data_IF_406399641181
#
_entry.id   IF_406399641181
#
_cell.length_a   1.000
_cell.length_b   1.000
_cell.length_c   1.000
_cell.angle_alpha   90.00
_cell.angle_beta   90.00
_cell.angle_gamma   90.00
#
_symmetry.space_group_name_H-M   'P 1'
#
loop_
_entity.id
_entity.type
_entity.pdbx_description
1 polymer ?
#
# COMPACT_ATOMS: atom_id res chain seq x y z
N UNK A 1 13.40 -35.46 3.55
CA UNK A 1 12.23 -35.35 4.41
C UNK A 1 12.20 -34.08 4.89
N UNK A 2 12.99 -33.59 5.93
CA UNK A 2 12.99 -32.19 6.52
C UNK A 2 13.52 -31.21 5.48
N UNK A 3 14.03 -31.43 4.04
CA UNK A 3 14.68 -30.73 3.21
C UNK A 3 13.55 -29.95 2.03
N UNK A 4 12.42 -31.10 2.04
CA UNK A 4 11.69 -30.87 1.08
C UNK A 4 10.68 -29.82 1.57
N UNK A 5 9.76 -30.12 3.29
CA UNK A 5 9.26 -29.62 3.66
C UNK A 5 9.82 -28.04 4.15
N UNK A 6 11.19 -27.76 3.98
CA UNK A 6 11.50 -26.39 3.68
C UNK A 6 11.32 -25.48 2.42
N UNK A 7 11.53 -26.36 1.19
CA UNK A 7 11.38 -26.07 0.25
C UNK A 7 9.60 -25.35 -0.21
N UNK A 8 9.23 -26.36 0.21
CA UNK A 8 7.61 -26.36 0.55
C UNK A 8 7.10 -25.17 0.81
N UNK A 9 7.37 -24.71 2.08
CA UNK A 9 7.18 -23.16 3.54
C UNK A 9 7.66 -22.26 2.14
N UNK A 10 8.60 -21.91 1.75
CA UNK A 10 9.27 -20.98 1.32
C UNK A 10 8.43 -20.85 -0.36
N UNK A 11 7.95 -21.57 -0.60
CA UNK A 11 7.03 -21.90 -1.89
C UNK A 11 5.72 -21.02 -1.78
N UNK A 12 5.64 -21.25 -0.53
CA UNK A 12 3.93 -20.86 -0.02
C UNK A 12 3.80 -19.26 0.79
N UNK A 13 4.89 -18.75 0.68
CA UNK A 13 5.40 -17.74 1.27
C UNK A 13 5.49 -16.17 0.64
N UNK A 14 5.16 -16.79 -0.84
CA UNK A 14 5.25 -15.15 -1.77
C UNK A 14 4.16 -15.14 -2.47
N UNK A 15 3.09 -14.64 -1.72
CA UNK A 15 1.63 -13.91 -2.29
C UNK A 15 1.58 -12.55 -1.55
N UNK A 16 2.60 -11.94 -1.17
CA UNK A 16 1.65 -10.15 -0.64
C UNK A 16 1.36 -9.87 -1.63
N UNK A 17 0.21 -10.13 -2.60
CA UNK A 17 -0.46 -9.44 -3.22
C UNK A 17 -0.77 -7.78 -2.69
N UNK A 18 -0.58 -7.14 -3.18
CA UNK A 18 -0.18 -5.79 -3.16
C UNK A 18 -1.12 -4.82 -4.23
N UNK A 19 -1.49 -5.44 -5.66
CA UNK A 19 -2.26 -5.52 -6.07
C UNK A 19 -3.48 -6.07 -6.61
N UNK A 20 -4.92 -5.16 -7.02
CA UNK A 20 -5.93 -5.47 -6.77
C UNK A 20 -6.17 -5.17 -8.10
N UNK A 21 -6.87 -6.25 -8.90
CA UNK A 21 -7.18 -6.47 -10.27
C UNK A 21 -9.24 -6.40 -10.11
N UNK A 22 -10.24 -5.98 -10.94
CA UNK A 22 -10.83 -6.09 -11.36
C UNK A 22 -11.90 -6.14 -12.54
N UNK A 23 -11.76 -7.05 -12.76
CA UNK A 23 -12.38 -7.52 -14.15
C UNK A 23 -13.43 -7.67 -14.41
N UNK A 24 -14.64 -7.71 -13.43
CA UNK A 24 -16.27 -7.84 -13.20
C UNK A 24 -17.09 -8.70 -14.03
N UNK A 25 -15.90 -9.79 -14.07
CA UNK A 25 -16.60 -11.02 -14.58
C UNK A 25 -17.28 -12.32 -13.59
N UNK A 26 -17.30 -11.64 -12.44
CA UNK A 26 -17.61 -12.79 -10.96
C UNK A 26 -16.19 -13.85 -10.42
N UNK A 27 -15.34 -13.34 -11.07
CA UNK A 27 -14.21 -14.41 -10.58
C UNK A 27 -13.77 -13.26 -9.18
N UNK A 28 -13.60 -12.03 -9.22
CA UNK A 28 -13.59 -10.83 -8.86
C UNK A 28 -13.55 -11.33 -6.85
N UNK A 29 -12.41 -12.01 -6.08
CA UNK A 29 -12.66 -12.19 -4.71
C UNK A 29 -12.74 -11.03 -4.08
N UNK A 30 -12.77 -9.65 -4.77
CA UNK A 30 -12.47 -8.69 -4.01
C UNK A 30 -13.42 -7.72 -3.85
N UNK A 31 -14.65 -7.92 -5.13
CA UNK A 31 -15.11 -6.82 -5.30
C UNK A 31 -16.10 -6.38 -4.91
N UNK A 32 -17.14 -6.95 -4.15
CA UNK A 32 -18.00 -6.80 -2.89
C UNK A 32 -17.50 -6.17 -1.64
N UNK A 33 -16.59 -6.09 -1.22
CA UNK A 33 -15.51 -5.98 -0.33
C UNK A 33 -15.22 -4.58 -0.54
N UNK A 34 -14.56 -3.76 -1.84
CA UNK A 34 -14.42 -2.43 -2.25
C UNK A 34 -15.22 -1.81 -2.65
N UNK A 35 -15.85 -2.43 -3.56
CA UNK A 35 -16.97 -1.23 -4.31
C UNK A 35 -18.06 -1.23 -3.35
N UNK A 36 -18.51 -0.15 -3.43
CA UNK A 36 -20.56 0.35 -2.55
C UNK A 36 -20.59 0.95 -3.62
N UNK A 37 -22.34 0.36 -4.37
CA UNK A 37 -22.76 1.51 -4.81
C UNK A 37 -24.17 1.74 -3.93
N UNK A 38 -23.67 3.11 -3.58
CA UNK A 38 -24.74 3.86 -2.90
C UNK A 38 -26.39 4.25 -3.80
N UNK A 39 -26.73 3.27 -3.16
CA UNK A 39 -28.78 2.83 -3.24
C UNK A 39 -28.97 3.81 -2.27
N UNK A 40 -28.37 4.23 -1.41
CA UNK A 40 -29.07 4.76 -0.19
C UNK A 40 -29.52 6.42 -0.75
N UNK A 41 -28.62 6.69 -0.99
CA UNK A 41 -28.44 8.17 -0.97
C UNK A 41 -29.06 8.77 -2.17
N UNK A 42 -28.76 7.63 -3.78
CA UNK A 42 -29.41 7.42 -4.86
C UNK A 42 -29.91 6.61 -5.29
N UNK A 43 -31.49 6.90 -4.52
CA UNK A 43 -32.31 5.01 -5.28
C UNK A 43 -33.03 5.13 -6.34
N UNK A 44 -32.58 5.57 -7.73
CA UNK A 44 -32.03 5.42 -8.93
C UNK A 44 -30.84 4.91 -9.83
N UNK A 45 -29.92 4.62 -8.58
CA UNK A 45 -28.55 4.53 -9.01
C UNK A 45 -28.55 3.68 -9.57
N UNK A 46 -28.09 4.08 -10.98
CA UNK A 46 -28.09 3.23 -12.62
C UNK A 46 -26.95 1.97 -12.48
N UNK A 47 -25.67 1.96 -11.84
CA UNK A 47 -24.73 1.20 -12.21
C UNK A 47 -25.38 -0.11 -11.78
N UNK A 48 -24.09 -0.85 -12.73
CA UNK A 48 -24.41 -2.53 -12.54
C UNK A 48 -23.72 -3.26 -13.36
N UNK A 49 -22.82 -4.33 -13.06
CA UNK A 49 -22.46 -5.58 -13.37
C UNK A 49 -23.04 -6.35 -13.92
N UNK A 50 -22.48 -6.35 -15.65
CA UNK A 50 -22.74 -7.49 -16.86
C UNK A 50 -22.63 -7.55 -18.13
N UNK A 51 -22.73 -8.20 -18.98
CA UNK A 51 -22.71 -7.89 -20.11
C UNK A 51 -23.43 -7.01 -21.26
N UNK A 52 -22.39 -5.66 -21.82
CA UNK A 52 -23.37 -4.37 -22.27
C UNK A 52 -24.12 -4.66 -23.70
N UNK A 53 -25.62 -4.61 -23.88
CA UNK A 53 -26.39 -5.10 -25.08
C UNK A 53 -26.98 -3.65 -25.56
N UNK A 54 -26.03 -3.39 -26.27
CA UNK A 54 -27.01 -1.61 -26.21
C UNK A 54 -26.10 -1.50 -27.67
N UNK A 55 -26.34 -0.04 -28.74
CA UNK A 55 -25.78 0.04 -29.97
C UNK A 55 -24.05 0.18 -29.90
N UNK A 56 -24.01 1.31 -29.07
CA UNK A 56 -22.61 1.93 -28.70
C UNK A 56 -22.18 1.14 -27.94
N UNK A 57 -22.27 0.61 -26.71
CA UNK A 57 -22.14 -0.27 -25.74
C UNK A 57 -22.37 -1.64 -26.21
N UNK A 58 -21.56 -2.15 -27.07
CA UNK A 58 -22.10 -3.48 -27.63
C UNK A 58 -21.16 -4.51 -27.44
N UNK A 59 -20.13 -4.57 -26.47
CA UNK A 59 -19.55 -5.47 -25.54
C UNK A 59 -18.49 -4.65 -24.80
N UNK A 60 -18.36 -5.47 -23.47
CA UNK A 60 -16.93 -5.39 -22.70
C UNK A 60 -16.13 -5.19 -23.02
N UNK A 61 -14.70 -4.44 -22.82
CA UNK A 61 -13.95 -4.58 -23.02
C UNK A 61 -12.63 -6.21 -22.85
N UNK A 62 -12.83 -6.39 -21.40
CA UNK A 62 -12.59 -8.14 -21.06
C UNK A 62 -13.89 -9.02 -21.38
N UNK A 63 -14.63 -9.76 -21.94
CA UNK A 63 -15.47 -10.28 -22.02
C UNK A 63 -16.01 -11.41 -20.81
N UNK A 64 -16.72 -11.14 -19.97
CA UNK A 64 -18.05 -11.20 -20.50
C UNK A 64 -18.90 -9.59 -19.74
N UNK A 65 -18.59 -9.43 -19.18
CA UNK A 65 -18.93 -8.33 -18.19
C UNK A 65 -17.99 -7.06 -17.84
N UNK A 66 -18.83 -5.69 -17.93
CA UNK A 66 -18.43 -4.73 -17.47
C UNK A 66 -19.31 -4.04 -16.42
N UNK A 67 -18.53 -2.89 -15.35
CA UNK A 67 -19.84 -1.89 -14.53
C UNK A 67 -19.81 -0.73 -15.62
N UNK A 68 -21.20 -0.86 -15.38
CA UNK A 68 -22.01 -0.03 -16.26
C UNK A 68 -22.91 0.75 -15.61
N UNK A 69 -23.62 2.02 -16.73
CA UNK A 69 -24.84 3.04 -15.89
C UNK A 69 -26.13 2.14 -16.46
N UNK A 70 -25.62 1.41 -17.53
CA UNK A 70 -27.06 0.21 -17.93
C UNK A 70 -26.99 -0.58 -18.69
N UNK A 71 -27.04 -1.85 -18.64
CA UNK A 71 -26.69 -2.82 -19.17
C UNK A 71 -27.52 -3.45 -20.98
N UNK A 72 -28.85 -2.64 -20.93
CA UNK A 72 -29.90 -3.13 -21.78
C UNK A 72 -30.62 -1.44 -22.38
N UNK A 73 -30.35 -0.77 -21.88
CA UNK A 73 -31.24 0.15 -21.95
C UNK A 73 -29.94 1.74 -22.26
N UNK A 74 -30.43 2.70 -22.83
CA UNK A 74 -29.64 4.50 -22.71
C UNK A 74 -30.20 4.91 -21.38
N UNK A 75 -29.09 5.66 -20.63
CA UNK A 75 -29.14 5.95 -19.04
C UNK A 75 -30.48 7.05 -19.42
N UNK A 76 -31.05 6.66 -18.29
CA UNK A 76 -32.45 7.57 -17.43
C UNK A 76 -32.00 9.47 -17.53
N UNK A 77 -32.19 10.47 -18.45
CA UNK A 77 -32.13 11.90 -18.01
C UNK A 77 -32.41 12.28 -16.22
N UNK A 78 -31.85 13.56 -16.28
CA UNK A 78 -31.89 14.21 -14.79
C UNK A 78 -31.52 13.07 -13.66
N UNK A 79 -30.82 12.38 -13.52
CA UNK A 79 -30.37 11.15 -12.41
C UNK A 79 -28.92 11.45 -12.14
N UNK A 80 -28.69 10.91 -10.75
CA UNK A 80 -27.30 10.96 -10.47
C UNK A 80 -26.79 9.50 -10.05
N UNK A 81 -26.05 9.13 -10.23
CA UNK A 81 -25.70 7.60 -9.88
C UNK A 81 -24.64 7.69 -9.79
N UNK A 82 -24.05 6.71 -8.20
CA UNK A 82 -22.50 6.94 -7.58
C UNK A 82 -22.17 5.46 -7.09
N UNK A 83 -20.72 5.48 -7.49
CA UNK A 83 -20.63 4.36 -6.42
C UNK A 83 -18.84 4.44 -5.70
N UNK A 84 -19.00 4.33 -4.64
CA UNK A 84 -17.46 4.26 -3.96
C UNK A 84 -16.56 2.92 -3.96
N UNK A 85 -15.62 2.98 -4.55
CA UNK A 85 -14.67 2.33 -4.08
C UNK A 85 -13.68 2.72 -2.97
N UNK A 86 -13.67 1.68 -1.94
CA UNK A 86 -13.09 1.94 -0.79
C UNK A 86 -11.49 1.33 -0.77
N UNK A 87 -10.84 1.72 -0.40
CA UNK A 87 -8.87 1.55 -0.21
C UNK A 87 -8.62 1.30 1.57
N UNK A 88 -8.26 0.86 2.12
CA UNK A 88 -7.48 0.37 3.10
C UNK A 88 -6.63 1.36 3.07
N UNK A 89 -6.11 2.35 3.55
CA UNK A 89 -4.34 2.97 3.23
C UNK A 89 -3.48 2.18 4.50
N UNK A 90 -2.67 1.41 3.75
CA UNK A 90 -1.65 0.81 4.48
C UNK A 90 -0.73 1.34 4.97
N UNK A 91 0.42 1.57 5.78
CA UNK A 91 1.51 1.99 5.96
C UNK A 91 2.36 1.07 6.78
N UNK A 92 3.58 0.71 6.54
CA UNK A 92 4.88 0.64 7.43
C UNK A 92 5.31 1.75 6.73
N UNK A 93 5.29 2.91 7.42
CA UNK A 93 6.10 4.15 6.79
C UNK A 93 7.45 3.88 7.52
N UNK A 94 8.46 3.95 6.47
CA UNK A 94 10.02 4.05 6.49
C UNK A 94 9.78 4.44 8.55
N UNK A 95 10.53 4.02 8.92
CA UNK A 95 10.86 4.67 10.26
C UNK A 95 12.13 5.50 9.99
N UNK A 96 11.56 7.15 10.21
CA UNK A 96 12.02 8.47 9.74
C UNK A 96 11.86 8.81 8.94
N UNK A 97 10.61 8.69 7.65
CA UNK A 97 10.50 9.10 6.66
C UNK A 97 9.17 9.71 7.19
N UNK A 98 9.03 11.00 7.31
CA UNK A 98 7.86 12.38 7.39
C UNK A 98 7.11 12.01 6.37
N UNK A 99 7.71 11.77 5.00
CA UNK A 99 6.95 12.98 3.66
C UNK A 99 6.53 11.53 2.55
N UNK A 100 6.70 10.10 2.86
CA UNK A 100 6.50 9.04 1.65
C UNK A 100 5.53 7.85 2.24
N UNK A 101 4.28 8.63 1.66
CA UNK A 101 2.94 7.42 1.81
C UNK A 101 2.79 6.50 0.86
N UNK A 102 2.18 5.81 0.78
CA UNK A 102 2.84 4.43 -0.70
C UNK A 102 1.79 5.28 -1.56
N UNK A 103 2.60 5.11 -2.58
CA UNK A 103 1.94 5.63 -4.09
C UNK A 103 0.78 4.80 -4.58
N UNK A 104 -0.32 5.19 -4.56
CA UNK A 104 -1.64 4.64 -5.10
C UNK A 104 -1.52 4.88 -6.71
N UNK A 105 -1.67 3.80 -7.80
CA UNK A 105 -2.23 3.94 -8.80
C UNK A 105 -3.41 3.58 -8.88
N UNK A 106 -4.26 4.01 -9.89
CA UNK A 106 -4.94 4.16 -9.97
C UNK A 106 -5.78 3.80 -11.64
N UNK A 107 -5.90 2.76 -12.76
CA UNK A 107 -6.30 2.51 -13.76
C UNK A 107 -7.43 1.83 -14.24
N UNK A 108 -7.98 2.12 -15.77
CA UNK A 108 -9.14 1.84 -15.88
C UNK A 108 -9.53 1.64 -16.95
N UNK A 109 -9.96 0.99 -17.85
CA UNK A 109 -10.25 0.96 -19.17
C UNK A 109 -11.74 1.37 -19.10
N UNK A 110 -12.38 2.55 -19.96
CA UNK A 110 -13.79 2.88 -19.95
C UNK A 110 -14.43 3.53 -21.40
N UNK A 111 -15.24 3.50 -21.29
CA UNK A 111 -16.23 3.92 -22.42
C UNK A 111 -17.52 4.80 -22.03
N UNK A 112 -17.57 6.05 -22.73
CA UNK A 112 -18.48 7.49 -22.56
C UNK A 112 -18.83 7.04 -23.81
N UNK A 113 -20.49 7.43 -23.89
CA UNK A 113 -21.52 7.39 -24.53
C UNK A 113 -22.36 8.71 -24.29
N UNK A 114 -22.78 9.85 -23.73
CA UNK A 114 -23.35 10.81 -22.95
C UNK A 114 -23.51 12.71 -24.10
N UNK A 115 -24.46 12.71 -23.07
CA UNK A 115 -24.61 13.99 -23.99
C UNK A 115 -24.20 15.30 -23.17
N UNK A 116 -24.26 16.65 -24.10
CA UNK A 116 -22.96 17.83 -23.50
C UNK A 116 -23.62 18.12 -22.31
N UNK A 117 -24.83 18.28 -21.48
CA UNK A 117 -24.53 18.41 -20.35
C UNK A 117 -24.97 17.26 -19.42
N UNK A 118 -24.40 16.06 -19.61
CA UNK A 118 -23.44 15.17 -18.72
C UNK A 118 -22.18 15.03 -18.34
N UNK A 119 -22.44 14.28 -17.06
CA UNK A 119 -21.15 14.88 -16.83
C UNK A 119 -20.75 13.40 -16.05
N UNK A 120 -19.42 13.02 -16.53
CA UNK A 120 -18.70 11.38 -15.62
C UNK A 120 -17.54 12.23 -14.69
N UNK A 121 -17.27 11.38 -13.77
CA UNK A 121 -16.18 12.42 -12.36
C UNK A 121 -15.79 11.22 -11.78
N UNK A 122 -14.70 11.68 -11.34
CA UNK A 122 -13.89 10.88 -10.64
C UNK A 122 -13.42 12.05 -9.18
N UNK A 123 -13.69 11.86 -8.32
CA UNK A 123 -13.15 12.29 -7.13
C UNK A 123 -12.71 11.45 -5.63
N UNK A 124 -12.33 11.88 -5.24
CA UNK A 124 -10.59 11.68 -4.41
C UNK A 124 -11.02 11.99 -3.12
N UNK A 125 -11.42 11.22 -2.02
CA UNK A 125 -11.36 11.62 -0.42
C UNK A 125 -9.57 10.77 0.29
N UNK A 126 -9.40 11.69 0.88
CA UNK A 126 -8.37 11.34 1.85
C UNK A 126 -8.25 11.14 3.58
N UNK A 127 -9.74 11.54 3.70
CA UNK A 127 -9.79 11.72 5.06
C UNK A 127 -11.49 11.09 5.37
N UNK A 128 -11.53 9.59 4.45
CA UNK A 128 -13.04 8.72 4.38
C UNK A 128 -14.07 9.77 4.39
N UNK A 129 -13.65 10.53 3.57
CA UNK A 129 -15.46 11.44 2.53
C UNK A 129 -15.07 12.82 3.63
N UNK A 130 -14.90 13.08 4.29
CA UNK A 130 -14.59 14.58 4.78
C UNK A 130 -14.55 15.72 3.60
N UNK A 131 -13.32 15.52 2.47
CA UNK A 131 -13.43 16.37 1.63
C UNK A 131 -13.14 15.30 0.20
N UNK A 132 -13.50 15.69 -0.59
CA UNK A 132 -13.13 15.54 -2.04
C UNK A 132 -12.57 16.24 -3.00
N UNK A 133 -11.87 15.94 -3.86
CA UNK A 133 -11.29 16.71 -4.92
C UNK A 133 -11.63 15.86 -6.26
N UNK A 134 -11.45 16.59 -7.14
CA UNK A 134 -12.21 15.99 -8.52
C UNK A 134 -10.56 16.05 -9.02
N UNK A 135 -10.07 14.98 -9.98
CA UNK A 135 -9.45 14.69 -10.75
C UNK A 135 -9.10 15.04 -12.10
N UNK A 136 -9.90 15.91 -12.42
CA UNK A 136 -10.27 16.97 -13.60
C UNK A 136 -9.98 18.44 -13.04
N UNK A 137 -10.05 18.59 -11.74
CA UNK A 137 -9.58 19.68 -11.61
C UNK A 137 -8.49 19.78 -10.66
N UNK A 138 -7.42 20.43 -11.45
CA UNK A 138 -6.05 20.56 -11.67
C UNK A 138 -5.27 21.48 -10.39
N UNK A 139 -5.68 21.46 -9.16
CA UNK A 139 -4.91 22.00 -8.42
C UNK A 139 -4.48 21.01 -6.41
N UNK A 140 -3.86 20.23 -6.83
CA UNK A 140 -3.68 19.41 -5.34
C UNK A 140 -2.33 17.98 -5.67
N UNK A 141 -1.41 18.96 -5.79
CA UNK A 141 -0.15 18.00 -5.24
C UNK A 141 0.33 16.71 -5.96
N UNK A 142 0.58 16.41 -7.56
CA UNK A 142 1.06 15.18 -8.00
C UNK A 142 2.83 15.51 -7.30
N UNK A 143 2.97 14.28 -6.38
CA UNK A 143 4.08 14.23 -6.75
C UNK A 143 4.50 12.99 -7.75
N UNK A 144 4.75 12.83 -8.88
CA UNK A 144 5.23 11.96 -9.58
C UNK A 144 6.86 12.05 -10.48
N UNK A 145 7.77 11.26 -10.07
CA UNK A 145 9.40 11.01 -10.50
C UNK A 145 9.09 10.45 -11.92
N UNK A 146 7.79 9.61 -12.27
CA UNK A 146 7.72 9.34 -13.23
C UNK A 146 6.06 9.79 -14.22
N UNK A 147 6.86 10.53 -15.23
CA UNK A 147 5.33 11.28 -16.49
C UNK A 147 4.41 11.82 -15.81
N UNK A 148 4.05 13.09 -16.10
CA UNK A 148 3.48 13.72 -15.66
C UNK A 148 1.75 13.52 -16.61
N UNK A 149 1.22 12.60 -16.38
CA UNK A 149 -0.12 13.29 -17.55
C UNK A 149 -1.14 12.61 -16.58
N UNK A 150 -2.05 13.77 -15.70
CA UNK A 150 -3.30 13.36 -15.23
C UNK A 150 -4.08 13.09 -16.12
N UNK A 151 -4.36 11.61 -16.75
CA UNK A 151 -5.51 11.41 -17.49
C UNK A 151 -6.64 12.30 -16.96
N UNK A 152 -7.67 13.11 -18.18
CA UNK A 152 -8.71 13.67 -17.29
C UNK A 152 -9.98 12.72 -17.87
N UNK A 153 -10.72 12.43 -17.35
CA UNK A 153 -12.01 11.92 -17.97
C UNK A 153 -12.69 12.39 -19.02
N UNK A 154 -12.42 12.05 -19.90
CA UNK A 154 -13.13 12.78 -21.38
C UNK A 154 -14.35 13.09 -21.25
N UNK A 155 -14.79 14.36 -21.70
CA UNK A 155 -16.59 14.71 -21.93
C UNK A 155 -17.39 13.84 -23.03
N UNK A 156 -16.81 12.77 -23.59
CA UNK A 156 -17.27 11.80 -24.26
C UNK A 156 -15.98 10.81 -24.92
N UNK A 157 -15.83 9.71 -25.33
CA UNK A 157 -15.26 8.89 -25.88
C UNK A 157 -15.58 8.26 -27.12
N UNK A 158 -16.59 7.78 -27.56
CA UNK A 158 -17.12 6.99 -28.45
C UNK A 158 -16.45 5.40 -28.68
N UNK A 159 -15.17 5.50 -27.68
CA UNK A 159 -14.63 4.51 -27.95
C UNK A 159 -13.85 4.14 -26.49
N UNK A 160 -13.18 2.76 -26.74
CA UNK A 160 -12.61 2.49 -25.28
C UNK A 160 -11.38 3.27 -25.14
N UNK A 161 -11.06 3.98 -23.80
CA UNK A 161 -10.29 4.63 -23.49
C UNK A 161 -9.50 4.47 -22.45
N UNK A 162 -7.87 4.69 -21.88
CA UNK A 162 -7.40 3.82 -20.43
C UNK A 162 -7.21 4.94 -19.78
N UNK A 163 -7.75 5.66 -18.68
CA UNK A 163 -7.05 6.19 -17.45
C UNK A 163 -6.23 6.02 -16.52
N UNK A 164 -5.52 6.98 -16.22
CA UNK A 164 -4.51 6.40 -15.15
C UNK A 164 -3.71 7.45 -14.60
N UNK A 165 -4.34 7.12 -12.95
CA UNK A 165 -3.56 8.62 -11.98
C UNK A 165 -2.75 8.08 -11.18
N UNK A 166 -1.98 8.60 -10.60
CA UNK A 166 -1.06 7.98 -9.80
C UNK A 166 -0.92 9.13 -8.30
N UNK A 167 -1.26 9.16 -7.27
CA UNK A 167 -1.78 10.11 -6.06
C UNK A 167 -0.71 9.36 -4.96
N UNK A 168 -0.31 10.91 -4.25
CA UNK A 168 0.18 9.98 -2.99
C UNK A 168 -0.54 10.50 -1.99
N UNK A 169 -0.98 9.99 -1.31
CA UNK A 169 -1.89 10.37 -0.07
C UNK A 169 -0.38 10.45 0.94
N UNK A 170 -0.60 11.78 1.42
CA UNK A 170 -0.02 12.84 2.48
C UNK A 170 -0.14 11.78 3.27
N UNK A 171 0.23 12.01 5.15
CA UNK A 171 -0.17 11.56 6.27
C UNK A 171 -1.03 11.22 6.41
N UNK A 172 -1.41 10.48 7.33
CA UNK A 172 -2.98 9.52 7.39
C UNK A 172 -3.83 10.75 8.21
N UNK A 173 -4.71 11.66 7.67
CA UNK A 173 -6.19 12.13 8.44
C UNK A 173 -6.91 11.08 8.78
N UNK A 174 -6.46 9.53 7.94
CA UNK A 174 -8.38 8.69 8.09
C UNK A 174 -6.72 7.13 7.32
N UNK A 175 -7.19 6.27 7.92
CA UNK A 175 -6.94 4.63 7.77
C UNK A 175 -7.83 4.31 6.56
N UNK A 176 -8.66 4.94 5.37
CA UNK A 176 -9.12 4.98 4.32
C UNK A 176 -9.34 5.86 3.47
N UNK A 177 -8.75 5.38 2.23
CA UNK A 177 -9.10 6.73 0.79
C UNK A 177 -10.02 5.70 0.48
N UNK A 178 -10.91 7.09 -0.05
CA UNK A 178 -12.39 6.70 -0.77
C UNK A 178 -12.08 7.58 -2.33
N UNK A 179 -12.57 6.53 -3.29
CA UNK A 179 -12.90 7.19 -4.71
C UNK A 179 -14.15 6.85 -4.85
N UNK A 180 -14.74 8.37 -5.80
CA UNK A 180 -16.24 7.76 -5.80
C UNK A 180 -16.13 8.69 -7.18
N UNK A 181 -16.71 7.41 -7.92
CA UNK A 181 -17.17 7.28 -9.22
C UNK A 181 -19.05 8.13 -9.43
N UNK A 182 -18.89 9.57 -9.95
CA UNK A 182 -20.24 10.27 -10.46
C UNK A 182 -20.69 10.23 -11.95
N UNK A 183 -21.79 9.46 -12.03
CA UNK A 183 -22.56 9.98 -13.45
C UNK A 183 -23.47 10.70 -12.99
N UNK A 184 -23.49 12.12 -13.61
CA UNK A 184 -24.80 13.03 -13.64
C UNK A 184 -25.17 12.77 -14.95
N UNK A 185 -26.59 12.89 -15.16
CA UNK A 185 -26.81 12.91 -16.47
C UNK A 185 -27.76 13.86 -16.64
N UNK A 186 -27.94 14.56 -17.79
CA UNK A 186 -28.47 15.76 -18.27
C UNK A 186 -29.88 15.87 -18.70
N UNK A 187 -30.32 16.44 -18.80
CA UNK A 187 -31.69 17.06 -19.44
C UNK A 187 -32.07 16.25 -20.60
N UNK A 188 -31.05 15.91 -21.70
CA UNK A 188 -31.23 14.95 -22.81
C UNK A 188 -32.11 13.67 -22.86
N UNK A 189 -33.31 13.63 -23.78
CA UNK A 189 -33.69 12.19 -23.69
C UNK A 189 -33.45 11.87 -25.13
N UNK A 190 -32.48 12.27 -25.22
CA UNK A 190 -31.57 11.71 -26.47
C UNK A 190 -31.14 9.81 -26.42
N UNK A 191 -31.23 8.96 -26.88
CA UNK A 191 -30.90 8.12 -26.23
C UNK A 191 -28.81 7.84 -26.30
N UNK A 192 -28.96 7.51 -25.11
CA UNK A 192 -26.93 7.85 -25.28
C UNK A 192 -26.62 6.75 -24.06
N UNK A 193 -25.56 5.52 -24.29
CA UNK A 193 -25.72 4.46 -23.62
C UNK A 193 -24.78 4.60 -21.94
N UNK A 194 -24.25 6.21 -21.76
CA UNK A 194 -24.08 5.90 -20.56
C UNK A 194 -22.39 6.26 -20.27
N UNK A 195 -22.05 5.74 -19.26
CA UNK A 195 -20.85 5.38 -18.68
C UNK A 195 -20.07 3.98 -18.54
N UNK A 196 -19.33 3.04 -19.56
CA UNK A 196 -18.76 1.58 -18.88
C UNK A 196 -17.29 1.71 -18.44
N UNK A 197 -17.01 0.73 -17.53
CA UNK A 197 -15.85 0.92 -17.03
C UNK A 197 -15.24 -0.63 -16.63
N UNK A 198 -14.22 -0.88 -17.19
CA UNK A 198 -13.47 -2.20 -17.65
C UNK A 198 -12.00 -2.25 -17.12
N UNK A 199 -11.56 -3.75 -16.46
CA UNK A 199 -10.17 -3.63 -16.41
C UNK A 199 -9.55 -2.84 -15.14
N UNK A 200 -10.24 -2.28 -14.09
CA UNK A 200 -10.16 -1.56 -13.25
C UNK A 200 -8.73 -2.06 -12.27
N UNK A 201 -7.91 -1.66 -12.39
CA UNK A 201 -6.43 -1.97 -11.54
C UNK A 201 -6.09 -0.89 -10.30
N UNK A 202 -5.65 -1.60 -9.22
CA UNK A 202 -5.64 -0.42 -8.08
C UNK A 202 -3.91 -0.63 -7.23
N UNK A 203 -3.04 -0.43 -7.63
CA UNK A 203 -1.72 -1.06 -6.72
C UNK A 203 -1.31 -0.03 -6.21
N UNK A 204 -0.59 -0.58 -4.99
CA UNK A 204 0.30 -0.07 -3.83
C UNK A 204 1.48 0.40 -4.34
N UNK A 205 2.38 1.29 -5.00
CA UNK A 205 3.28 1.04 -4.90
C UNK A 205 4.23 1.40 -3.69
N UNK A 206 4.98 0.30 -2.78
CA UNK A 206 5.87 0.57 -2.22
C UNK A 206 6.66 0.25 -2.09
N UNK A 207 7.98 1.15 -2.03
CA UNK A 207 9.35 0.82 -1.75
C UNK A 207 10.03 0.92 -0.74
N UNK A 208 10.16 -0.68 -0.25
CA UNK A 208 10.39 -0.92 1.11
C UNK A 208 11.66 -1.16 0.97
N UNK A 209 12.97 -0.08 1.76
CA UNK A 209 14.02 -0.69 2.13
C UNK A 209 14.29 -1.91 2.92
N UNK A 210 14.89 -2.76 2.86
CA UNK A 210 15.18 -3.91 3.74
C UNK A 210 15.95 -3.36 5.17
N UNK A 211 14.84 -3.03 6.47
CA UNK A 211 14.95 -2.31 7.28
C UNK A 211 16.61 -3.33 8.11
N UNK A 212 17.78 -3.13 8.06
CA UNK A 212 19.08 -3.54 8.54
C UNK A 212 18.82 -3.85 10.02
N UNK A 213 18.32 -4.85 10.41
CA UNK A 213 18.41 -5.05 11.68
C UNK A 213 19.06 -5.12 12.56
N UNK A 214 20.45 -6.24 11.93
CA UNK A 214 21.78 -6.16 11.97
C UNK A 214 23.02 -5.55 11.25
N UNK A 215 23.27 -4.57 12.65
CA UNK A 215 24.10 -3.16 12.64
C UNK A 215 25.45 -3.56 13.55
N UNK A 216 26.56 -4.01 12.39
CA UNK A 216 28.12 -3.98 13.14
C UNK A 216 28.44 -2.66 13.58
N UNK A 217 27.89 -1.75 13.56
CA UNK A 217 28.59 -0.11 14.03
C UNK A 217 27.54 0.50 15.19
N UNK A 218 27.05 -0.61 16.04
CA UNK A 218 26.55 -0.12 17.12
C UNK A 218 26.80 0.04 18.50
N UNK A 219 28.10 -0.75 18.68
CA UNK A 219 29.02 -0.62 19.55
C UNK A 219 30.62 -0.82 19.27
N UNK A 220 31.47 -0.20 19.89
CA UNK A 220 32.95 -0.51 20.14
C UNK A 220 33.37 -1.08 21.38
N UNK A 221 34.06 -1.96 21.59
CA UNK A 221 34.37 -3.03 22.27
C UNK A 221 36.03 -2.63 22.87
N UNK A 222 36.60 -2.46 23.98
CA UNK A 222 38.18 -2.81 24.30
C UNK A 222 38.44 -2.84 25.63
N UNK A 223 39.44 -3.49 25.89
CA UNK A 223 40.31 -4.52 24.70
C UNK A 223 39.64 -5.49 24.27
N UNK A 224 40.46 -5.94 23.56
CA UNK A 224 39.99 -7.33 23.34
C UNK A 224 40.91 -7.89 22.01
N UNK A 225 41.90 -8.76 22.70
CA UNK A 225 41.80 -9.45 23.87
C UNK A 225 41.44 -8.79 25.28
N UNK A 226 40.93 -9.67 26.28
CA UNK A 226 40.67 -8.97 27.52
C UNK A 226 41.04 -9.97 28.82
N UNK A 227 41.42 -9.27 29.88
CA UNK A 227 41.37 -10.05 30.77
C UNK A 227 40.13 -10.35 31.69
N UNK A 228 38.83 -10.09 31.10
CA UNK A 228 37.76 -10.33 31.67
C UNK A 228 37.00 -8.74 31.75
N UNK A 229 38.08 -7.50 31.90
CA UNK A 229 37.55 -6.34 31.58
C UNK A 229 37.28 -5.44 30.57
N UNK A 230 35.87 -5.78 30.06
CA UNK A 230 35.51 -4.66 28.88
C UNK A 230 34.74 -3.56 28.95
N UNK A 231 35.47 -2.87 28.49
CA UNK A 231 34.51 -1.20 28.13
C UNK A 231 33.91 -1.29 26.66
N UNK A 232 32.12 -1.08 26.95
CA UNK A 232 31.43 -1.06 25.70
C UNK A 232 31.26 0.66 25.54
N UNK A 233 31.66 1.11 24.09
CA UNK A 233 30.71 2.10 24.15
C UNK A 233 29.74 2.07 22.73
N UNK A 234 28.91 2.39 22.96
CA UNK A 234 27.43 2.68 22.20
C UNK A 234 28.06 3.74 21.45
N UNK A 235 27.87 3.78 20.03
CA UNK A 235 27.86 5.09 19.27
C UNK A 235 26.49 5.91 18.65
N UNK A 236 25.69 5.51 19.57
CA UNK A 236 24.04 6.03 19.97
C UNK A 236 23.70 5.97 21.62
N UNK A 237 22.54 6.74 22.18
CA UNK A 237 22.10 6.87 23.09
C UNK A 237 21.58 5.75 23.26
N UNK A 238 22.06 5.31 24.77
CA UNK A 238 21.83 3.48 24.99
C UNK A 238 20.56 3.80 26.14
N UNK A 239 19.83 4.55 25.51
CA UNK A 239 18.81 4.13 27.01
C UNK A 239 17.52 3.11 26.59
N UNK A 240 17.74 2.25 27.64
CA UNK A 240 17.23 0.67 27.49
C UNK A 240 17.78 -0.38 26.85
N UNK A 241 19.12 -0.24 26.35
CA UNK A 241 20.14 -1.58 26.18
C UNK A 241 20.31 -2.54 27.09
N UNK A 242 20.62 -3.80 26.16
CA UNK A 242 20.94 -5.38 26.43
C UNK A 242 22.15 -5.32 26.33
N UNK A 243 22.86 -5.79 27.06
CA UNK A 243 24.00 -6.58 26.48
C UNK A 243 23.73 -8.49 26.83
N UNK A 244 24.44 -9.38 26.28
CA UNK A 244 23.86 -10.40 26.91
C UNK A 244 25.47 -11.38 26.24
N UNK A 245 25.94 -11.77 26.77
CA UNK A 245 27.33 -12.57 26.41
C UNK A 245 27.00 -14.35 26.37
N UNK A 246 27.69 -14.99 25.22
CA UNK A 246 27.25 -16.53 25.22
C UNK A 246 28.38 -17.02 24.88
N UNK A 247 28.37 -18.18 25.21
CA UNK A 247 29.54 -19.26 25.05
C UNK A 247 29.42 -19.96 23.46
N UNK A 248 30.28 -20.66 23.37
CA UNK A 248 30.59 -20.73 21.54
C UNK A 248 29.49 -22.24 21.25
N UNK A 249 28.51 -22.28 22.41
CA UNK A 249 27.74 -23.31 22.61
C UNK A 249 26.21 -22.99 22.49
N UNK A 250 26.23 -21.66 22.89
CA UNK A 250 24.86 -21.02 22.65
C UNK A 250 24.12 -20.23 23.74
N UNK A 251 25.11 -20.95 25.21
CA UNK A 251 24.41 -20.96 26.28
C UNK A 251 24.63 -19.33 26.76
N UNK A 252 23.29 -18.52 27.41
CA UNK A 252 23.95 -17.59 28.29
C UNK A 252 25.06 -17.58 29.55
N UNK A 253 26.40 -16.91 29.39
CA UNK A 253 26.96 -16.90 30.48
C UNK A 253 27.09 -15.51 30.90
N UNK A 254 26.53 -14.41 31.02
CA UNK A 254 26.46 -13.01 31.28
C UNK A 254 25.15 -12.17 30.79
N UNK A 255 24.30 -11.19 31.45
CA UNK A 255 23.50 -10.53 30.81
C UNK A 255 23.58 -9.36 31.73
N UNK A 256 23.42 -8.02 30.81
CA UNK A 256 23.18 -6.67 31.94
C UNK A 256 22.50 -5.95 31.12
N UNK A 257 21.37 -4.89 31.73
CA UNK A 257 21.03 -3.61 31.49
C UNK A 257 21.81 -2.41 31.29
N UNK A 258 21.71 -2.00 29.76
CA UNK A 258 22.84 -0.61 29.75
C UNK A 258 21.34 0.77 29.32
N UNK A 259 21.79 1.65 30.66
CA UNK A 259 20.98 2.78 30.25
C UNK A 259 21.97 4.41 29.90
N UNK A 260 23.70 3.99 29.67
CA UNK A 260 24.19 4.71 29.26
C UNK A 260 25.24 4.58 27.95
N UNK A 261 25.72 5.28 27.10
CA UNK A 261 26.17 5.43 26.29
C UNK A 261 27.58 4.36 26.11
N UNK A 262 28.26 4.63 27.08
CA UNK A 262 29.63 4.08 27.91
C UNK A 262 29.09 3.19 28.95
N UNK A 263 29.58 1.64 29.19
CA UNK A 263 29.49 0.95 29.88
C UNK A 263 30.41 -0.04 30.31
N UNK A 264 30.97 -0.57 31.64
CA UNK A 264 32.25 -0.93 31.57
C UNK A 264 31.49 -2.29 32.64
N UNK A 265 31.76 -3.59 31.90
CA UNK A 265 31.71 -4.92 32.01
C UNK A 265 32.89 -5.94 32.87
N UNK A 266 32.67 -6.71 33.80
CA UNK A 266 33.38 -7.28 34.47
C UNK A 266 32.93 -8.62 33.94
N UNK A 267 33.91 -9.74 33.42
CA UNK A 267 32.98 -10.84 33.72
C UNK A 267 34.04 -11.95 33.56
N UNK A 268 33.36 -12.28 34.90
CA UNK A 268 34.29 -13.65 35.56
C UNK A 268 34.32 -14.81 34.85
N UNK A 269 34.67 -14.91 33.77
CA UNK A 269 34.87 -16.33 32.65
C UNK A 269 36.47 -16.74 32.86
N UNK A 270 36.00 -17.92 32.16
CA UNK A 270 37.61 -18.53 31.88
C UNK A 270 37.98 -18.10 30.59
N UNK A 271 39.32 -18.58 30.46
CA UNK A 271 40.00 -18.09 28.61
C UNK A 271 39.34 -18.75 27.62
N UNK A 272 38.91 -18.06 27.02
CA UNK A 272 38.26 -18.49 25.93
C UNK A 272 37.37 -17.31 24.61
N UNK A 273 36.75 -17.79 23.82
CA UNK A 273 36.51 -17.46 23.12
C UNK A 273 34.65 -16.94 23.83
N UNK A 274 34.22 -16.05 23.28
CA UNK A 274 32.54 -15.58 23.49
C UNK A 274 32.14 -14.94 22.64
N UNK A 275 30.77 -15.51 22.27
CA UNK A 275 29.87 -13.96 21.78
C UNK A 275 28.83 -13.03 22.47
N UNK A 276 29.28 -11.59 22.24
CA UNK A 276 28.51 -10.22 23.02
C UNK A 276 27.63 -9.82 22.26
N UNK A 277 26.54 -10.73 22.19
CA UNK A 277 25.10 -9.52 21.69
C UNK A 277 24.76 -8.36 22.37
N UNK A 278 24.59 -7.07 21.87
CA UNK A 278 23.90 -5.94 22.25
C UNK A 278 22.93 -5.54 21.18
N UNK A 279 21.95 -5.48 22.34
CA UNK A 279 20.07 -5.19 21.46
C UNK A 279 19.69 -3.87 22.33
N UNK A 280 19.09 -2.65 21.20
CA UNK A 280 18.86 -1.64 21.74
C UNK A 280 17.42 -1.61 21.14
N UNK A 281 16.09 -1.82 21.50
CA UNK A 281 15.14 -1.75 20.32
C UNK A 281 15.02 -2.86 19.53
N UNK A 282 14.98 -2.28 18.52
CA UNK A 282 14.65 -3.60 17.43
C UNK A 282 16.36 -4.04 16.63
N UNK A 283 17.18 -3.38 16.94
CA UNK A 283 18.20 -3.19 16.45
C UNK A 283 19.36 -4.07 17.05
N UNK A 284 20.35 -4.95 16.90
CA UNK A 284 21.40 -5.62 17.29
C UNK A 284 22.67 -5.49 16.69
N UNK A 285 23.75 -6.10 17.49
CA UNK A 285 24.85 -6.34 16.86
C UNK A 285 25.22 -7.47 17.79
N UNK A 286 26.56 -8.49 17.23
CA UNK A 286 27.05 -9.31 17.87
C UNK A 286 28.59 -9.07 17.65
N UNK A 287 29.52 -9.59 18.55
CA UNK A 287 30.63 -9.15 18.48
C UNK A 287 31.32 -10.27 19.20
N UNK A 288 32.82 -10.76 18.77
CA UNK A 288 33.54 -11.49 19.51
C UNK A 288 34.11 -10.94 20.51
N UNK A 289 34.61 -11.74 21.42
CA UNK A 289 35.60 -11.31 22.84
C UNK A 289 36.18 -12.16 22.88
N UNK A 290 37.61 -12.40 22.84
CA UNK A 290 38.42 -13.01 23.68
C UNK A 290 39.51 -12.95 24.96
N UNK A 291 38.73 -13.46 25.95
CA UNK A 291 39.18 -13.77 27.04
C UNK A 291 40.35 -14.34 27.60
N UNK A 292 41.72 -13.88 28.14
CA UNK A 292 42.83 -14.35 28.19
C UNK A 292 43.36 -14.00 29.54
N UNK A 293 44.02 -14.67 30.38
CA UNK A 293 44.24 -14.17 31.83
C UNK A 293 45.70 -13.81 31.80
#
# INVERSE_FOLDING_TARGET
MKKLFTLIAVLFSLSVQAQYYLGFDGTDTFFNRFIVVDTINYHHNQWQVGSPHKTTFSAAFSAPNVFVTDTLNPYAPNDTSVFILKMAKSIPAWPGSTHYGPLYNISFDYQLDIDTQSIARLEISEDSGGHWHDVNDSLTSTYSWATSTIDTIATTSGSWRNFNVYRNFGPLASDTALFRFTFISGTSTAPHDGWMIDNMFIYYWFEGGVVQVQNANLISLYPNPSKGNIYIHANRSASNASVVVYDLSGREVHRRSITTSDTYINLLLPSGMYMLKYVAGDEYCTKKILIEH
#
